data_IF_042352722263
#
_entry.id   IF_042352722263
#
_cell.length_a   1.000
_cell.length_b   1.000
_cell.length_c   1.000
_cell.angle_alpha   90.00
_cell.angle_beta   90.00
_cell.angle_gamma   90.00
#
_symmetry.space_group_name_H-M   'P 1'
#
loop_
_entity.id
_entity.type
_entity.pdbx_description
1 polymer ?
#
# COMPACT_ATOMS: atom_id res chain seq x y z
N UNK A 1 -10.75 -1.33 3.35
CA UNK A 1 -9.79 -0.70 2.02
C UNK A 1 -10.75 0.55 1.03
N UNK A 2 -10.37 1.99 1.12
CA UNK A 2 -10.30 2.98 0.51
C UNK A 2 -9.43 3.58 -0.75
N UNK A 3 -9.58 3.15 -2.13
CA UNK A 3 -8.92 3.71 -3.44
C UNK A 3 -9.21 4.50 -3.75
N UNK A 4 -8.17 5.53 -3.53
CA UNK A 4 -8.34 6.92 -4.50
C UNK A 4 -7.41 7.17 -5.31
N UNK A 5 -6.97 5.92 -6.15
CA UNK A 5 -6.51 5.36 -7.01
C UNK A 5 -7.03 4.47 -8.34
N UNK A 6 -6.54 3.98 -9.49
CA UNK A 6 -6.44 2.91 -9.99
C UNK A 6 -5.95 1.23 -9.67
N UNK A 7 -5.24 1.64 -8.90
CA UNK A 7 -4.46 0.25 -8.36
C UNK A 7 -5.08 -0.83 -8.27
N UNK A 8 -4.51 -2.03 -8.71
CA UNK A 8 -5.28 -2.66 -8.56
C UNK A 8 -4.80 -3.65 -7.48
N UNK A 9 -5.08 -3.91 -6.62
CA UNK A 9 -4.71 -4.58 -4.94
C UNK A 9 -4.57 -5.70 -5.05
N UNK A 10 -4.08 -6.90 -5.03
CA UNK A 10 -4.35 -8.70 -5.32
C UNK A 10 -5.15 -8.58 -3.88
N UNK A 11 -6.37 -9.61 -4.28
CA UNK A 11 -7.43 -9.80 -3.25
C UNK A 11 -6.53 -10.17 -1.69
N UNK A 12 -5.73 -11.71 -2.31
CA UNK A 12 -5.20 -11.82 -1.29
C UNK A 12 -4.71 -10.42 0.11
N UNK A 13 -4.13 -9.48 0.04
CA UNK A 13 -3.79 -8.37 0.43
C UNK A 13 -4.73 -7.45 0.82
N UNK A 14 -5.65 -7.37 0.06
CA UNK A 14 -6.89 -6.17 0.12
C UNK A 14 -7.26 -5.98 1.69
N UNK A 15 -7.55 -7.51 2.44
CA UNK A 15 -8.01 -7.36 3.70
C UNK A 15 -7.32 -6.23 5.10
N UNK A 16 -5.60 -6.28 4.29
CA UNK A 16 -4.91 -5.75 5.34
C UNK A 16 -4.41 -4.57 4.60
N UNK A 17 -5.46 -3.68 4.06
CA UNK A 17 -4.68 -2.23 3.51
C UNK A 17 -6.39 -1.26 4.02
N UNK A 18 -5.43 -0.72 4.36
CA UNK A 18 -7.00 0.07 4.95
C UNK A 18 -6.82 1.52 3.96
N UNK A 19 -6.01 2.38 3.28
CA UNK A 19 -6.02 3.16 2.24
C UNK A 19 -4.98 3.03 1.27
N UNK A 20 -5.45 3.37 -0.16
CA UNK A 20 -4.37 3.85 -1.20
C UNK A 20 -4.90 5.26 -1.80
N UNK A 21 -4.29 5.77 -1.92
CA UNK A 21 -3.80 7.06 -2.45
C UNK A 21 -2.54 7.30 -3.40
N UNK A 22 -2.76 8.92 -3.98
CA UNK A 22 -1.58 8.74 -5.04
C UNK A 22 -1.23 10.78 -4.81
N UNK A 23 -0.63 11.13 -4.70
CA UNK A 23 -0.27 12.77 -4.49
C UNK A 23 0.64 12.95 -5.91
N UNK A 24 1.44 14.21 -5.59
CA UNK A 24 2.41 15.05 -6.02
C UNK A 24 3.56 14.15 -5.96
N UNK A 25 3.75 13.27 -4.60
CA UNK A 25 5.22 12.85 -4.22
C UNK A 25 4.68 11.43 -4.68
N UNK A 26 3.88 10.41 -5.01
CA UNK A 26 4.17 9.68 -5.04
C UNK A 26 2.73 8.42 -5.13
N UNK A 27 2.83 7.31 -4.76
CA UNK A 27 1.72 6.18 -4.24
C UNK A 27 2.37 6.30 -2.87
N UNK A 28 1.11 6.18 -2.05
CA UNK A 28 0.76 5.75 -0.84
C UNK A 28 -0.23 4.31 -0.45
N UNK A 29 0.30 3.37 0.42
CA UNK A 29 -0.53 2.63 1.02
C UNK A 29 -0.06 2.28 2.39
N UNK A 30 -1.95 2.71 3.32
CA UNK A 30 -1.64 2.24 4.60
C UNK A 30 -2.05 1.06 4.74
N UNK A 31 -1.32 0.24 5.51
CA UNK A 31 -1.78 -0.83 6.32
C UNK A 31 -2.80 -0.87 7.52
N UNK A 32 -3.42 -1.51 7.55
CA UNK A 32 -4.40 -1.92 8.96
C UNK A 32 -4.01 -1.97 10.32
N UNK A 33 -4.19 -1.60 11.32
CA UNK A 33 -3.60 -1.64 12.81
C UNK A 33 -3.30 -2.96 12.78
N UNK A 34 -1.97 -3.04 13.36
CA UNK A 34 -1.24 -4.25 13.95
C UNK A 34 -0.91 -4.47 12.58
N UNK A 35 -1.08 -4.39 11.32
CA UNK A 35 0.11 -5.12 10.11
C UNK A 35 0.66 -3.78 9.59
N UNK A 36 2.12 -4.40 9.42
CA UNK A 36 3.34 -3.66 9.16
C UNK A 36 3.91 -3.96 7.49
N UNK A 37 4.25 -3.09 6.83
CA UNK A 37 4.80 -3.45 5.91
C UNK A 37 6.46 -3.61 6.19
N UNK A 38 6.81 -5.07 5.89
CA UNK A 38 8.12 -5.66 6.30
C UNK A 38 9.46 -5.01 5.78
N UNK A 39 9.42 -4.53 4.55
CA UNK A 39 10.69 -3.95 3.71
C UNK A 39 10.12 -2.09 4.48
N UNK A 40 9.10 -1.76 5.12
CA UNK A 40 9.40 -0.44 5.50
C UNK A 40 9.37 -0.14 7.36
N UNK A 41 9.35 -1.13 7.45
CA UNK A 41 8.90 -1.56 9.40
C UNK A 41 8.20 -0.75 9.95
N UNK A 42 6.76 -0.61 9.21
CA UNK A 42 6.22 0.48 9.76
C UNK A 42 4.54 0.47 8.24
N UNK A 43 3.55 1.24 9.13
CA UNK A 43 2.34 1.00 8.87
C UNK A 43 1.49 1.50 7.62
N UNK A 44 3.03 2.39 6.85
CA UNK A 44 2.67 3.24 5.56
C UNK A 44 4.05 2.77 4.72
N UNK A 45 3.46 2.75 3.15
CA UNK A 45 4.28 2.79 2.19
C UNK A 45 3.90 4.07 1.24
N UNK A 46 5.36 4.32 1.06
CA UNK A 46 5.64 5.27 0.18
C UNK A 46 6.37 5.25 -1.27
N UNK A 47 6.01 5.20 -2.15
CA UNK A 47 6.97 4.58 -3.50
C UNK A 47 6.53 5.80 -5.19
N UNK A 48 7.89 5.95 -5.65
CA UNK A 48 7.41 6.96 -6.66
C UNK A 48 6.62 5.95 -8.18
N UNK A 49 6.55 4.78 -7.53
CA UNK A 49 5.87 4.49 -9.02
C UNK A 49 4.93 3.02 -8.09
N UNK A 50 3.55 3.07 -9.24
CA UNK A 50 2.63 1.73 -8.50
C UNK A 50 3.62 0.31 -8.68
N UNK A 51 4.40 0.16 -9.16
CA UNK A 51 5.10 -1.13 -9.76
C UNK A 51 5.62 -1.49 -8.37
N UNK A 52 6.00 -0.59 -7.69
CA UNK A 52 7.34 -0.24 -6.38
C UNK A 52 5.89 -0.92 -5.45
N UNK A 53 5.50 0.62 -5.40
CA UNK A 53 4.15 -0.37 -3.72
C UNK A 53 3.33 -1.36 -4.13
N UNK A 54 3.26 -1.83 -5.51
CA UNK A 54 2.86 -3.35 -5.81
C UNK A 54 3.87 -4.45 -4.67
N UNK A 55 4.96 -4.14 -4.89
CA UNK A 55 6.13 -4.85 -4.40
C UNK A 55 6.46 -5.38 -3.34
N UNK A 56 5.89 -4.03 -2.23
CA UNK A 56 5.96 -3.57 -1.05
C UNK A 56 4.70 -4.02 -0.60
N UNK A 57 3.62 -3.86 -1.31
CA UNK A 57 2.34 -4.60 -0.72
C UNK A 57 2.40 -6.35 -0.62
N UNK A 58 3.14 -6.41 -1.35
CA UNK A 58 3.48 -8.17 -1.35
C UNK A 58 3.76 -8.71 -0.40
N UNK A 59 5.10 -7.64 0.28
CA UNK A 59 5.64 -8.01 1.90
C UNK A 59 4.57 -7.86 2.97
N UNK A 60 3.18 -8.13 3.04
CA UNK A 60 2.39 -8.16 3.78
C UNK A 60 1.89 -9.65 3.95
#
# INVERSE_FOLDING_TARGET
MKNLTRIKIPKKYIKYIDEVTKDSDGYWAFSKEGVIFESMGCHTAHEPSQKELLSVIRTL
#
